data_IF_990703757472
#
_entry.id   IF_990703757472
#
_cell.length_a   1.000
_cell.length_b   1.000
_cell.length_c   1.000
_cell.angle_alpha   90.00
_cell.angle_beta   90.00
_cell.angle_gamma   90.00
#
_symmetry.space_group_name_H-M   'P 1'
#
loop_
_entity.id
_entity.type
_entity.pdbx_description
1 polymer ?
#
# COMPACT_ATOMS: atom_id res chain seq x y z
N UNK A 1 25.65 -7.97 -20.48
CA UNK A 1 24.60 -7.05 -20.30
C UNK A 1 23.54 -7.13 -20.62
N UNK A 2 23.09 -7.48 -22.07
CA UNK A 2 21.62 -7.78 -22.62
C UNK A 2 20.90 -9.17 -21.95
N UNK A 3 21.74 -10.00 -21.37
CA UNK A 3 21.24 -11.21 -21.43
C UNK A 3 21.02 -10.70 -19.69
N UNK A 4 21.83 -10.22 -18.45
CA UNK A 4 20.81 -10.09 -16.81
C UNK A 4 19.74 -9.02 -17.24
N UNK A 5 20.00 -8.41 -17.82
CA UNK A 5 18.91 -7.31 -18.04
C UNK A 5 17.33 -7.81 -18.72
N UNK A 6 17.56 -8.91 -19.74
CA UNK A 6 16.52 -9.38 -20.40
C UNK A 6 15.94 -10.71 -19.07
N UNK A 7 16.57 -11.46 -17.98
CA UNK A 7 16.53 -12.15 -16.78
C UNK A 7 15.75 -11.20 -16.23
N UNK A 8 16.34 -9.97 -15.84
CA UNK A 8 15.43 -9.18 -14.56
C UNK A 8 14.00 -8.67 -15.10
N UNK A 9 13.98 -8.50 -16.63
CA UNK A 9 12.29 -8.40 -16.79
C UNK A 9 11.79 -9.39 -17.15
N UNK A 10 12.26 -10.66 -17.45
CA UNK A 10 11.29 -11.66 -17.20
C UNK A 10 11.05 -12.54 -16.05
N UNK A 11 11.73 -12.22 -15.13
CA UNK A 11 11.60 -12.32 -13.70
C UNK A 11 10.28 -11.24 -12.90
N UNK A 12 10.35 -9.88 -13.57
CA UNK A 12 9.78 -9.17 -12.92
C UNK A 12 7.89 -9.11 -13.46
N UNK A 13 8.32 -9.60 -14.79
CA UNK A 13 7.03 -10.19 -15.52
C UNK A 13 6.59 -11.05 -15.03
N UNK A 14 7.14 -12.09 -14.88
CA UNK A 14 6.67 -13.99 -13.93
C UNK A 14 6.18 -13.64 -13.08
N UNK A 15 6.55 -12.40 -11.64
CA UNK A 15 6.26 -12.50 -10.56
C UNK A 15 4.98 -10.90 -10.27
N UNK A 16 5.03 -10.38 -11.22
CA UNK A 16 3.83 -9.76 -11.57
C UNK A 16 2.16 -10.64 -11.95
N UNK A 17 2.41 -11.66 -12.73
CA UNK A 17 1.45 -11.82 -13.37
C UNK A 17 1.13 -13.34 -11.88
N UNK A 18 1.67 -13.96 -11.20
CA UNK A 18 1.52 -14.87 -10.21
C UNK A 18 0.82 -13.37 -9.24
N UNK A 19 1.41 -12.60 -8.59
CA UNK A 19 0.43 -11.58 -7.55
C UNK A 19 -0.41 -11.04 -8.50
N UNK A 20 -0.99 -10.73 -10.02
CA UNK A 20 -2.25 -10.83 -10.47
C UNK A 20 -3.16 -12.15 -9.80
N UNK A 21 -2.59 -13.11 -10.22
CA UNK A 21 -3.61 -14.70 -9.78
C UNK A 21 -3.75 -14.68 -8.46
N UNK A 22 -2.93 -14.12 -7.12
CA UNK A 22 -3.06 -14.49 -5.82
C UNK A 22 -3.71 -12.91 -5.17
N UNK A 23 -3.73 -11.87 -5.89
CA UNK A 23 -4.73 -11.03 -5.02
C UNK A 23 -6.16 -11.42 -4.97
N UNK A 24 -6.93 -11.16 -4.06
CA UNK A 24 -8.26 -11.47 -3.46
C UNK A 24 -9.08 -10.49 -3.94
N UNK A 25 -10.10 -10.92 -4.96
CA UNK A 25 -10.93 -9.16 -5.30
C UNK A 25 -11.80 -8.99 -3.99
N UNK A 26 -11.92 -10.09 -2.80
CA UNK A 26 -12.37 -9.59 -1.99
C UNK A 26 -11.76 -8.42 -1.11
N UNK A 27 -11.09 -9.01 -1.05
CA UNK A 27 -10.05 -8.06 -0.34
C UNK A 27 -9.64 -6.88 -0.71
N UNK A 28 -9.73 -6.46 -1.98
CA UNK A 28 -9.10 -5.48 -2.73
C UNK A 28 -10.90 -4.99 -2.76
N UNK A 29 -12.10 -4.97 -2.97
CA UNK A 29 -13.13 -4.50 -2.51
C UNK A 29 -13.82 -3.83 -1.39
N UNK A 30 -13.29 -4.59 -0.20
CA UNK A 30 -12.91 -4.31 0.97
C UNK A 30 -12.15 -3.07 1.48
N UNK A 31 -10.98 -3.19 0.92
CA UNK A 31 -9.91 -2.34 1.03
C UNK A 31 -10.27 -0.57 0.06
N UNK A 32 -10.59 -1.03 -0.76
CA UNK A 32 -11.37 0.44 -1.56
C UNK A 32 -12.34 1.09 -0.81
N UNK A 33 -13.29 0.31 -0.19
CA UNK A 33 -14.25 0.83 0.44
C UNK A 33 -13.98 1.45 1.68
N UNK A 34 -13.18 1.12 2.66
CA UNK A 34 -12.23 1.97 3.43
C UNK A 34 -11.59 2.90 3.14
N UNK A 35 -11.08 2.46 2.13
CA UNK A 35 -10.31 4.18 1.54
C UNK A 35 -11.77 5.38 1.05
N UNK A 36 -12.70 4.70 0.23
CA UNK A 36 -13.57 5.78 0.19
C UNK A 36 -14.21 6.23 1.59
N UNK A 37 -14.57 5.94 2.68
CA UNK A 37 -14.67 6.04 4.09
C UNK A 37 -14.27 6.90 5.06
N UNK A 38 -12.48 6.87 4.28
CA UNK A 38 -11.52 7.35 5.21
C UNK A 38 -11.44 8.74 5.39
N UNK A 39 -11.41 9.19 6.80
CA UNK A 39 -11.62 10.71 7.37
C UNK A 39 -9.94 11.50 6.82
N UNK A 40 -8.78 10.39 6.91
CA UNK A 40 -7.65 10.80 6.46
C UNK A 40 -7.10 9.08 6.20
N UNK A 41 -5.89 9.16 5.47
CA UNK A 41 -5.23 8.26 4.77
C UNK A 41 -3.99 8.55 5.09
N UNK A 42 -3.06 7.48 6.42
CA UNK A 42 -1.46 7.33 6.31
C UNK A 42 -0.68 6.16 5.31
N UNK A 43 -0.11 6.81 4.31
CA UNK A 43 1.08 5.25 3.70
C UNK A 43 2.49 5.03 4.47
N UNK A 44 2.25 4.07 5.32
CA UNK A 44 3.31 3.79 5.77
C UNK A 44 4.76 2.61 5.16
N UNK A 45 5.83 3.04 5.13
CA UNK A 45 6.77 2.04 3.93
C UNK A 45 7.85 2.63 4.76
N UNK A 46 9.15 1.28 5.14
CA UNK A 46 10.52 1.65 5.48
C UNK A 46 11.13 1.23 4.36
N UNK A 47 12.72 1.68 4.19
CA UNK A 47 13.46 1.24 3.46
C UNK A 47 13.36 1.54 1.83
N UNK A 48 13.24 0.10 1.25
CA UNK A 48 12.72 0.30 -0.27
C UNK A 48 10.91 0.39 -0.44
N UNK A 49 9.94 0.15 0.55
CA UNK A 49 8.43 0.35 0.93
C UNK A 49 8.57 2.20 1.09
N UNK A 50 9.49 2.72 1.15
CA UNK A 50 9.04 4.17 1.62
C UNK A 50 8.81 4.71 0.50
N UNK A 51 9.23 4.46 -0.78
CA UNK A 51 9.08 4.98 -2.30
C UNK A 51 7.70 4.92 -2.73
N UNK A 52 7.02 3.32 -2.48
CA UNK A 52 6.13 3.47 -2.14
C UNK A 52 4.73 4.09 -1.79
N UNK A 53 5.11 3.73 -0.35
CA UNK A 53 4.37 4.70 0.31
C UNK A 53 4.03 6.45 -0.26
N UNK A 54 5.55 6.60 -0.63
CA UNK A 54 5.11 8.46 -1.16
C UNK A 54 4.33 8.45 -2.36
N UNK A 55 5.09 7.37 -3.57
CA UNK A 55 3.59 7.09 -4.79
C UNK A 55 2.31 7.49 -4.25
N UNK A 56 2.10 6.19 -3.27
CA UNK A 56 0.45 6.24 -2.60
C UNK A 56 0.34 7.54 -2.61
N UNK A 57 1.12 8.47 -1.40
CA UNK A 57 0.74 9.81 -1.39
C UNK A 57 0.10 10.73 -2.78
N UNK A 58 1.34 10.61 -3.91
CA UNK A 58 1.00 11.02 -4.87
C UNK A 58 0.09 10.86 -5.42
N UNK A 59 -0.71 9.77 -5.37
CA UNK A 59 -1.46 9.25 -5.66
C UNK A 59 -3.14 9.82 -5.93
N UNK A 60 -2.94 9.56 -4.22
CA UNK A 60 -4.27 10.10 -3.25
C UNK A 60 -4.73 11.10 -2.75
N UNK A 61 -3.78 12.22 -3.10
CA UNK A 61 -3.82 13.70 -2.36
C UNK A 61 -4.79 14.29 -2.88
N UNK A 62 -5.08 13.67 -4.04
CA UNK A 62 -6.70 14.48 -5.41
C UNK A 62 -7.66 13.92 -4.66
N UNK A 63 -7.86 12.79 -3.41
CA UNK A 63 -9.08 12.52 -3.31
C UNK A 63 -9.42 13.52 -2.58
N UNK A 64 -9.48 14.72 -1.91
CA UNK A 64 -10.17 15.49 -1.00
C UNK A 64 -9.89 15.07 0.40
N UNK A 65 -9.09 14.30 0.50
CA UNK A 65 -8.84 13.98 2.03
C UNK A 65 -7.52 14.44 2.61
N UNK A 66 -7.13 14.51 3.61
CA UNK A 66 -5.94 14.50 3.99
C UNK A 66 -5.39 12.71 3.27
N UNK A 67 -3.71 13.36 3.25
CA UNK A 67 -3.22 11.84 3.07
C UNK A 67 -1.64 12.32 3.20
N UNK A 68 -1.50 11.49 3.71
CA UNK A 68 0.30 11.83 4.31
C UNK A 68 0.86 10.16 3.85
N UNK A 69 2.46 10.47 3.71
CA UNK A 69 3.25 8.90 3.58
C UNK A 69 4.44 9.45 4.71
N UNK A 70 4.73 8.33 5.58
CA UNK A 70 5.72 8.05 6.47
C UNK A 70 6.57 7.16 6.25
N UNK A 71 7.74 7.40 6.00
CA UNK A 71 9.45 6.43 6.25
C UNK A 71 10.06 5.78 7.21
N UNK A 72 9.53 6.79 8.44
CA UNK A 72 10.47 6.93 9.66
C UNK A 72 9.77 6.20 10.92
N UNK A 73 9.94 4.91 11.36
CA UNK A 73 9.46 4.03 12.44
C UNK A 73 8.72 5.29 13.76
N UNK A 74 9.38 6.13 13.86
CA UNK A 74 9.22 6.75 15.18
C UNK A 74 8.00 7.83 15.27
N UNK A 75 7.94 8.37 13.55
CA UNK A 75 7.15 9.33 12.97
C UNK A 75 5.44 8.26 12.94
N UNK A 76 5.79 6.93 12.18
CA UNK A 76 4.79 5.92 12.08
C UNK A 76 3.88 6.10 13.68
N UNK A 77 4.67 5.54 14.52
CA UNK A 77 4.48 5.11 15.31
C UNK A 77 3.53 5.77 16.10
N UNK A 78 4.37 7.53 16.20
CA UNK A 78 3.30 8.60 16.66
C UNK A 78 2.24 8.74 16.18
N UNK A 79 1.77 8.78 14.62
CA UNK A 79 0.67 8.95 13.81
C UNK A 79 -0.36 7.59 14.45
N UNK A 80 0.32 6.45 14.93
CA UNK A 80 -0.65 5.45 14.84
C UNK A 80 -1.33 5.27 16.15
N UNK A 81 -0.33 5.89 17.16
CA UNK A 81 -0.99 6.06 18.57
C UNK A 81 -1.54 7.40 18.72
N UNK A 82 -1.88 8.67 17.62
CA UNK A 82 -3.11 9.12 17.95
C UNK A 82 -4.30 8.88 16.94
N UNK A 83 -4.16 8.18 16.15
CA UNK A 83 -5.11 7.21 15.44
C UNK A 83 -6.40 7.14 16.06
N UNK A 84 -7.39 7.53 14.98
CA UNK A 84 -8.87 7.39 15.33
C UNK A 84 -9.61 6.55 14.33
N UNK A 85 -10.70 6.29 15.24
CA UNK A 85 -12.15 5.27 14.05
C UNK A 85 -12.11 6.28 13.04
N UNK A 86 -11.94 5.49 11.72
CA UNK A 86 -12.42 6.35 10.69
C UNK A 86 -11.07 6.72 10.25
N UNK A 87 -9.55 6.65 10.88
CA UNK A 87 -8.85 6.83 9.72
C UNK A 87 -8.10 5.10 9.53
N UNK A 88 -7.48 5.64 8.19
CA UNK A 88 -6.98 4.28 7.41
C UNK A 88 -5.59 4.34 7.61
N UNK A 89 -4.92 3.70 7.72
CA UNK A 89 -3.27 3.14 7.70
C UNK A 89 -2.75 2.15 6.64
N UNK A 90 -2.21 2.06 5.83
CA UNK A 90 -1.98 1.43 4.74
C UNK A 90 -0.69 1.15 4.89
N UNK A 91 0.00 -0.11 5.16
CA UNK A 91 1.35 -0.77 6.22
C UNK A 91 1.95 -1.32 4.69
N UNK A 92 3.08 -0.92 4.09
CA UNK A 92 3.57 -1.65 3.28
C UNK A 92 4.83 -2.38 3.78
N UNK A 93 4.93 -3.33 3.47
CA UNK A 93 6.02 -4.54 3.60
C UNK A 93 6.05 -5.96 3.02
N UNK A 94 7.10 -5.27 1.96
CA UNK A 94 7.22 -7.24 1.35
C UNK A 94 6.95 -8.70 2.32
N UNK A 95 8.52 -8.12 3.66
CA UNK A 95 8.26 -9.72 4.53
C UNK A 95 7.21 -9.55 5.17
N UNK A 96 7.10 -8.52 5.53
CA UNK A 96 5.82 -8.23 7.00
C UNK A 96 6.13 -8.75 8.03
N UNK A 97 7.59 -9.38 8.40
CA UNK A 97 8.32 -9.52 9.39
C UNK A 97 9.12 -8.46 10.94
N UNK A 98 9.20 -7.05 10.16
CA UNK A 98 9.87 -6.30 11.06
C UNK A 98 8.80 -5.85 11.99
N UNK A 99 9.49 -6.12 13.44
CA UNK A 99 8.81 -5.77 14.19
C UNK A 99 8.45 -4.89 14.71
N UNK A 100 9.20 -3.34 14.41
CA UNK A 100 8.43 -2.03 15.01
C UNK A 100 6.89 -1.94 13.69
N UNK A 101 7.21 -2.11 12.57
CA UNK A 101 5.84 -2.37 11.62
C UNK A 101 4.58 -3.25 12.57
N UNK A 102 4.82 -4.59 12.59
CA UNK A 102 3.67 -4.81 13.84
C UNK A 102 3.61 -4.56 14.71
N UNK A 103 4.14 -4.10 15.34
CA UNK A 103 4.10 -3.31 16.80
C UNK A 103 2.94 -1.97 16.32
N UNK A 104 3.31 -1.27 15.11
CA UNK A 104 2.79 -0.03 15.40
C UNK A 104 1.15 -0.79 14.39
N UNK A 105 1.37 -1.51 13.65
CA UNK A 105 -0.49 -2.38 13.12
C UNK A 105 -0.87 -2.22 14.49
N UNK A 106 -0.50 -2.74 15.18
CA UNK A 106 -1.16 -3.31 16.54
C UNK A 106 -1.58 -2.01 17.28
N UNK A 107 -0.91 -1.18 17.64
CA UNK A 107 -1.50 -0.13 17.89
C UNK A 107 -2.28 1.18 17.45
N UNK A 108 -2.21 1.01 16.33
CA UNK A 108 -2.95 1.95 15.57
C UNK A 108 -4.76 1.27 15.10
N UNK A 109 -4.54 -0.20 15.44
CA UNK A 109 -5.89 -1.09 15.40
C UNK A 109 -6.50 -0.90 16.51
N UNK A 110 -5.89 -0.71 17.96
CA UNK A 110 -6.11 -0.13 19.51
C UNK A 110 -6.48 0.57 19.45
N UNK A 111 -6.20 1.93 18.46
CA UNK A 111 -6.97 3.19 18.77
C UNK A 111 -8.00 3.13 17.33
N UNK A 112 -8.38 2.19 17.24
CA UNK A 112 -9.63 1.99 16.39
C UNK A 112 -9.88 2.62 14.38
N UNK A 113 -8.31 2.64 14.22
CA UNK A 113 -8.17 2.87 12.87
C UNK A 113 -8.11 1.68 12.56
N UNK A 114 -8.40 1.83 10.81
CA UNK A 114 -8.30 0.36 9.88
C UNK A 114 -6.96 0.27 9.24
N UNK A 115 -6.84 -0.82 9.21
CA UNK A 115 -5.28 -1.35 9.17
C UNK A 115 -5.18 -2.08 7.94
N UNK A 116 -4.98 -1.45 6.30
CA UNK A 116 -4.55 -2.13 5.29
C UNK A 116 -3.17 -2.21 5.28
N UNK A 117 -2.82 -3.88 5.11
CA UNK A 117 -1.86 -4.47 5.14
C UNK A 117 -1.38 -4.90 3.78
N UNK A 118 -0.49 -4.32 2.61
CA UNK A 118 0.12 -4.97 1.35
C UNK A 118 1.41 -5.26 2.06
N UNK A 119 0.93 -6.73 2.07
CA UNK A 119 2.14 -7.79 2.93
C UNK A 119 1.89 -9.18 2.12
N UNK A 120 3.33 -10.07 2.50
CA UNK A 120 2.87 -11.29 2.68
C UNK A 120 1.75 -12.06 3.23
N UNK A 121 0.65 -12.83 2.73
CA UNK A 121 -0.30 -13.24 4.13
C UNK A 121 0.18 -14.24 5.02
N UNK A 122 1.23 -14.78 5.06
CA UNK A 122 1.73 -15.68 5.83
C UNK A 122 2.85 -14.95 6.76
N UNK A 123 2.43 -13.40 6.83
CA UNK A 123 3.29 -12.57 8.13
C UNK A 123 2.77 -12.44 9.28
N UNK A 124 3.48 -11.81 10.40
CA UNK A 124 3.12 -11.53 11.82
C UNK A 124 2.41 -10.24 11.21
N UNK A 125 2.94 -9.27 10.46
CA UNK A 125 2.11 -8.23 10.09
C UNK A 125 0.46 -8.39 9.32
N UNK A 126 0.74 -9.43 8.75
CA UNK A 126 -0.73 -9.42 7.74
C UNK A 126 -1.99 -10.42 8.80
N UNK A 127 -1.37 -10.90 9.73
CA UNK A 127 -1.92 -10.94 11.19
C UNK A 127 -2.96 -10.12 11.95
N UNK A 128 -1.86 -8.44 12.00
CA UNK A 128 -2.14 -7.69 12.45
C UNK A 128 -2.82 -6.26 11.78
N UNK A 129 -3.24 -6.70 10.44
CA UNK A 129 -4.18 -6.21 9.76
C UNK A 129 -5.26 -6.40 9.93
N UNK A 130 -6.09 -5.32 9.39
CA UNK A 130 -8.02 -4.98 9.03
C UNK A 130 -8.34 -6.21 7.90
N UNK A 131 -7.59 -5.49 6.95
CA UNK A 131 -7.30 -6.35 5.66
C UNK A 131 -6.01 -6.45 4.94
N UNK A 132 -6.09 -7.44 4.24
CA UNK A 132 -4.63 -7.81 3.79
C UNK A 132 -4.69 -8.24 2.32
N UNK A 133 -3.78 -7.47 1.87
CA UNK A 133 -3.39 -7.50 0.05
C UNK A 133 -2.46 -7.97 -0.18
N UNK A 134 -2.59 -9.71 -0.04
CA UNK A 134 -1.58 -10.59 -0.16
C UNK A 134 -0.72 -10.71 -1.03
N UNK A 135 1.24 -10.05 -0.96
CA UNK A 135 1.95 -9.91 -2.05
C UNK A 135 2.57 -10.94 -1.69
N UNK A 136 3.12 -11.69 -2.59
CA UNK A 136 3.99 -12.72 -2.79
C UNK A 136 5.39 -12.64 -3.93
N UNK A 137 6.51 -12.07 -3.65
CA UNK A 137 7.27 -12.44 -4.86
C UNK A 137 8.60 -13.40 -4.33
N UNK A 138 9.34 -14.21 -5.33
CA UNK A 138 10.32 -14.82 -5.14
C UNK A 138 11.76 -13.78 -4.81
N UNK A 139 12.02 -13.47 -4.20
CA UNK A 139 12.98 -12.34 -3.82
C UNK A 139 14.20 -12.33 -2.57
N UNK A 140 15.06 -12.80 -2.89
CA UNK A 140 16.20 -12.95 -1.88
C UNK A 140 16.34 -11.29 -1.38
N UNK A 141 15.86 -11.54 -0.44
CA UNK A 141 15.93 -9.64 0.66
C UNK A 141 17.07 -9.96 1.72
N UNK A 142 17.90 -11.02 1.82
CA UNK A 142 19.31 -11.14 2.70
C UNK A 142 20.13 -10.33 1.58
N UNK A 143 20.65 -10.40 0.53
CA UNK A 143 21.50 -10.50 -0.73
C UNK A 143 20.71 -8.96 -1.53
N UNK A 144 20.10 -8.96 -1.74
CA UNK A 144 19.63 -8.23 -2.81
C UNK A 144 18.44 -7.27 -2.24
N UNK A 145 18.86 -5.99 -2.60
CA UNK A 145 17.65 -4.63 -2.58
C UNK A 145 16.23 -5.06 -3.19
N UNK A 146 15.00 -4.60 -2.97
CA UNK A 146 13.86 -4.98 -3.01
C UNK A 146 13.60 -4.51 -4.41
N UNK A 147 13.03 -5.49 -5.53
CA UNK A 147 13.27 -5.48 -7.35
C UNK A 147 11.79 -5.79 -7.24
N UNK A 148 11.30 -6.64 -7.76
CA UNK A 148 9.81 -7.49 -8.27
C UNK A 148 8.98 -6.92 -7.06
N UNK A 149 8.94 -6.94 -5.84
CA UNK A 149 8.45 -6.82 -4.83
C UNK A 149 7.34 -5.39 -5.32
N UNK A 150 8.67 -4.37 -4.95
CA UNK A 150 8.48 -2.49 -5.28
C UNK A 150 7.12 -2.55 -6.25
N UNK A 151 7.72 -3.02 -7.81
CA UNK A 151 6.86 -2.79 -8.78
C UNK A 151 5.53 -3.55 -8.57
N UNK A 152 5.58 -4.62 -7.67
CA UNK A 152 4.08 -5.39 -7.36
C UNK A 152 3.24 -4.14 -6.40
N UNK A 153 4.15 -3.80 -5.67
CA UNK A 153 3.22 -3.19 -4.52
C UNK A 153 2.69 -1.45 -5.23
N UNK A 154 3.92 -1.04 -6.25
CA UNK A 154 3.36 0.08 -7.48
C UNK A 154 2.08 -0.06 -7.66
N UNK A 155 2.05 -1.63 -8.63
CA UNK A 155 0.63 -1.84 -9.25
C UNK A 155 -0.07 -1.99 -8.34
N UNK A 156 -0.33 -2.41 -7.29
CA UNK A 156 -1.58 -2.53 -6.05
C UNK A 156 -2.04 -1.13 -6.14
N UNK A 157 -0.82 0.27 -5.70
CA UNK A 157 -1.32 1.05 -5.17
C UNK A 157 -2.06 1.83 -6.41
N UNK A 158 -1.98 1.35 -7.55
CA UNK A 158 -2.99 1.53 -8.91
C UNK A 158 -3.96 1.01 -9.08
N UNK A 159 -3.75 -0.18 -8.37
CA UNK A 159 -5.38 -0.92 -8.76
C UNK A 159 -6.24 0.01 -7.86
N UNK A 160 -5.69 0.07 -5.86
CA UNK A 160 -6.24 0.76 -5.08
C UNK A 160 -7.06 2.35 -5.58
N UNK A 161 -6.04 2.60 -6.20
CA UNK A 161 -6.84 4.45 -6.36
C UNK A 161 -7.37 4.13 -7.95
N UNK A 162 -7.53 3.51 -8.81
CA UNK A 162 -8.05 2.97 -10.21
C UNK A 162 -9.55 2.55 -9.32
N UNK A 163 -9.62 1.92 -7.79
CA UNK A 163 -11.06 1.48 -7.75
C UNK A 163 -11.57 2.35 -7.20
N UNK A 164 -10.97 2.87 -5.91
CA UNK A 164 -11.65 4.14 -5.08
C UNK A 164 -12.39 5.54 -6.53
N UNK A 165 -11.56 5.78 -7.37
CA UNK A 165 -11.79 6.77 -8.67
C UNK A 165 -13.03 6.40 -9.28
N UNK A 166 -13.18 4.66 -9.91
CA UNK A 166 -13.97 4.58 -10.38
C UNK A 166 -15.53 4.17 -9.59
N UNK A 167 -15.23 4.06 -8.39
CA UNK A 167 -16.91 3.71 -7.01
C UNK A 167 -17.20 4.86 -6.67
N UNK A 168 -16.17 5.79 -6.96
CA UNK A 168 -16.41 7.39 -6.53
C UNK A 168 -17.46 8.66 -7.99
N UNK A 169 -17.52 7.49 -8.76
CA UNK A 169 -18.52 8.53 -9.66
C UNK A 169 -18.15 9.14 -11.14
N UNK A 170 -18.76 9.45 -11.84
CA UNK A 170 -18.71 10.74 -12.93
C UNK A 170 -18.60 11.86 -12.56
N UNK A 171 -18.84 12.51 -11.11
CA UNK A 171 -18.78 13.79 -10.64
C UNK A 171 -17.25 13.89 -10.05
N UNK A 172 -16.59 12.99 -9.35
CA UNK A 172 -15.37 13.08 -8.74
C UNK A 172 -14.24 12.67 -10.11
N UNK A 173 -14.66 12.19 -11.15
CA UNK A 173 -13.67 12.44 -12.17
C UNK A 173 -13.77 13.85 -12.82
N UNK A 174 -14.78 14.66 -12.42
CA UNK A 174 -15.03 16.04 -13.10
C UNK A 174 -13.73 16.61 -11.96
N UNK A 175 -14.04 16.03 -10.62
CA UNK A 175 -12.81 17.08 -9.87
C UNK A 175 -11.75 16.72 -10.04
N UNK A 176 -11.10 15.25 -11.12
CA UNK A 176 -9.89 14.96 -10.99
C UNK A 176 -9.42 15.64 -12.21
N UNK A 177 -10.48 16.04 -13.46
CA UNK A 177 -10.15 17.11 -14.77
C UNK A 177 -9.50 18.03 -14.28
N UNK A 178 -10.30 18.53 -13.31
CA UNK A 178 -10.26 20.42 -13.02
C UNK A 178 -8.67 20.23 -12.24
N UNK A 179 -8.50 19.38 -11.40
CA UNK A 179 -7.15 19.45 -10.76
C UNK A 179 -6.02 19.53 -12.38
N UNK A 180 -6.02 18.32 -13.51
CA UNK A 180 -5.58 18.44 -14.35
C UNK A 180 -4.97 19.41 -14.93
N UNK A 181 -6.08 20.18 -15.33
CA UNK A 181 -6.12 21.44 -15.98
C UNK A 181 -5.85 22.69 -15.50
N UNK A 182 -5.28 22.25 -14.23
CA UNK A 182 -4.40 23.76 -13.54
C UNK A 182 -2.66 22.95 -13.83
N UNK A 183 -2.59 22.13 -13.92
CA UNK A 183 -0.88 21.68 -14.31
C UNK A 183 -0.61 22.55 -15.84
#
# INVERSE_FOLDING_TARGET
VAEFADKIMLSTIASLDKARQALDPKALATAIDYLIQAKQINFFGMGGSAAVAMDAQHKFFRFNIPVMSYDDALMQRMVAAGANVGDVIVLISYTGRTRETVDIAQLARANGATVIGITNPDSPLAESCTVVLGVTAPEDTEVYMPMSSRIIHLSVIDILATGVTLKRGADFLGHLKKIKESL
#
